data_IF_229152842337
#
_entry.id   IF_229152842337
#
_cell.length_a   1.000
_cell.length_b   1.000
_cell.length_c   1.000
_cell.angle_alpha   90.00
_cell.angle_beta   90.00
_cell.angle_gamma   90.00
#
_symmetry.space_group_name_H-M   'P 1'
#
loop_
_entity.id
_entity.type
_entity.pdbx_description
1 polymer ?
#
# COMPACT_ATOMS: atom_id res chain seq x y z
N UNK A 1 -2.49 -16.83 -11.21
CA UNK A 1 -1.00 -15.82 -11.01
C UNK A 1 -0.58 -14.94 -10.89
N UNK A 2 0.14 -14.30 -11.08
CA UNK A 2 0.95 -12.87 -9.89
C UNK A 2 0.92 -11.71 -10.71
N UNK A 3 0.54 -11.94 -12.44
CA UNK A 3 0.18 -11.28 -13.54
C UNK A 3 -1.11 -11.04 -13.43
N UNK A 4 -1.90 -9.90 -13.34
CA UNK A 4 -3.30 -9.25 -13.36
C UNK A 4 -3.72 -9.11 -12.04
N UNK A 5 -3.15 -9.70 -11.22
CA UNK A 5 -3.97 -9.19 -10.02
C UNK A 5 -3.25 -7.74 -9.14
N UNK A 6 -4.35 -7.38 -8.02
CA UNK A 6 -4.03 -6.20 -7.86
C UNK A 6 -3.51 -6.61 -6.53
N UNK A 7 -2.19 -5.62 -5.95
CA UNK A 7 -1.56 -5.76 -4.95
C UNK A 7 -1.40 -4.45 -3.77
N UNK A 8 -1.44 -4.51 -2.70
CA UNK A 8 -0.80 -3.32 -2.05
C UNK A 8 0.49 -3.31 -2.06
N UNK A 9 1.26 -2.60 -2.17
CA UNK A 9 2.73 -2.11 -1.13
C UNK A 9 2.47 -1.11 -0.15
N UNK A 10 2.77 -1.42 1.09
CA UNK A 10 2.74 -0.54 2.19
C UNK A 10 4.17 -0.45 2.49
N UNK A 11 4.58 0.79 3.16
CA UNK A 11 6.07 0.98 3.50
C UNK A 11 5.87 1.70 5.06
N UNK A 12 6.22 0.98 5.91
CA UNK A 12 6.53 1.21 7.27
C UNK A 12 7.90 1.09 7.79
N UNK A 13 8.20 2.13 9.46
CA UNK A 13 9.56 1.96 9.73
C UNK A 13 9.53 0.68 10.80
N UNK A 14 10.19 -0.01 10.72
CA UNK A 14 10.36 -0.77 11.75
C UNK A 14 11.69 -0.64 12.75
N UNK A 15 12.63 0.31 12.22
CA UNK A 15 13.65 1.07 13.26
C UNK A 15 14.33 2.30 12.99
N UNK A 16 14.92 3.21 13.45
CA UNK A 16 15.48 4.53 13.04
C UNK A 16 16.45 4.96 14.39
N UNK A 17 17.43 5.43 13.43
CA UNK A 17 18.53 5.84 14.60
C UNK A 17 18.62 6.96 15.15
N UNK A 18 17.34 8.21 15.14
CA UNK A 18 16.56 8.72 15.31
C UNK A 18 15.10 9.16 15.79
N UNK A 19 14.25 9.65 16.48
CA UNK A 19 12.89 9.84 16.55
C UNK A 19 12.55 10.89 16.49
N UNK A 20 13.55 11.92 15.80
CA UNK A 20 12.91 13.51 15.23
C UNK A 20 11.93 13.32 14.08
N UNK A 21 12.47 12.55 13.14
CA UNK A 21 11.76 12.46 11.92
C UNK A 21 10.62 10.98 11.75
N UNK A 22 10.85 10.15 12.25
CA UNK A 22 10.52 8.71 11.82
C UNK A 22 10.35 7.82 13.81
N UNK A 23 9.17 7.34 13.76
CA UNK A 23 9.38 6.67 15.09
C UNK A 23 8.70 5.10 14.48
N UNK A 24 9.75 4.27 14.91
CA UNK A 24 9.18 2.68 15.06
C UNK A 24 7.48 2.21 14.63
N UNK A 25 6.89 2.03 13.69
CA UNK A 25 5.49 1.82 13.75
C UNK A 25 5.04 2.55 12.47
N UNK A 26 5.73 3.64 12.29
CA UNK A 26 4.89 5.00 11.35
C UNK A 26 4.97 4.22 10.09
N UNK A 27 4.00 5.03 9.39
CA UNK A 27 4.14 4.84 8.08
C UNK A 27 4.83 6.10 7.26
N UNK A 28 5.85 5.36 6.23
CA UNK A 28 6.64 6.39 5.67
C UNK A 28 6.29 7.01 4.87
N UNK A 29 5.63 6.25 3.69
CA UNK A 29 4.71 6.98 2.20
C UNK A 29 3.42 6.03 2.75
N UNK A 30 2.59 6.94 1.86
CA UNK A 30 1.49 6.11 1.35
C UNK A 30 1.54 4.80 0.69
N UNK A 31 0.64 3.31 1.27
CA UNK A 31 0.52 2.70 0.43
C UNK A 31 0.46 2.58 -1.25
N UNK A 32 0.78 2.14 -1.66
CA UNK A 32 0.24 2.19 -3.52
C UNK A 32 -0.29 1.14 -3.67
N UNK A 33 -1.26 0.98 -4.55
CA UNK A 33 -1.86 -0.02 -5.53
C UNK A 33 -1.00 -0.23 -6.97
N UNK A 34 -0.54 -1.96 -6.85
CA UNK A 34 0.17 -1.84 -7.84
C UNK A 34 -0.48 -3.20 -8.36
N UNK A 35 0.01 -3.17 -9.91
CA UNK A 35 -0.32 -4.83 -10.67
C UNK A 35 0.71 -5.02 -11.50
N UNK A 36 1.07 -6.33 -11.82
CA UNK A 36 2.41 -6.39 -12.33
C UNK A 36 1.97 -6.89 -13.61
N UNK A 37 2.86 -6.53 -14.84
CA UNK A 37 2.57 -6.86 -16.13
C UNK A 37 3.53 -7.59 -16.99
N UNK A 38 3.55 -7.96 -17.97
CA UNK A 38 5.85 -8.14 -18.43
C UNK A 38 5.18 -8.44 -20.16
N UNK A 39 6.08 -8.09 -20.86
CA UNK A 39 6.69 -8.17 -22.11
C UNK A 39 7.54 -9.92 -22.46
N UNK A 40 7.94 -9.75 -23.27
CA UNK A 40 8.90 -10.94 -23.91
C UNK A 40 10.47 -10.58 -23.27
N UNK A 41 11.08 -9.81 -22.65
CA UNK A 41 12.35 -9.10 -21.65
C UNK A 41 11.74 -8.71 -20.47
N UNK A 42 10.82 -8.10 -20.51
CA UNK A 42 10.25 -7.04 -18.67
C UNK A 42 9.26 -7.76 -18.39
N UNK A 43 9.55 -7.51 -16.41
CA UNK A 43 8.28 -7.38 -15.87
C UNK A 43 8.31 -6.02 -15.53
N UNK A 44 7.10 -5.63 -15.63
CA UNK A 44 6.73 -4.23 -15.27
C UNK A 44 5.74 -3.91 -13.79
N UNK A 45 6.17 -2.98 -13.03
CA UNK A 45 5.16 -2.69 -11.84
C UNK A 45 4.78 -1.21 -12.28
N UNK A 46 2.93 -1.36 -12.45
CA UNK A 46 2.23 -0.10 -12.77
C UNK A 46 1.65 0.28 -11.12
N UNK A 47 1.62 1.56 -11.10
CA UNK A 47 1.00 2.22 -10.05
C UNK A 47 -0.54 2.32 -10.35
N UNK A 48 -1.42 1.82 -9.79
CA UNK A 48 -2.98 1.77 -10.31
C UNK A 48 -3.42 3.16 -9.41
N UNK A 49 -4.34 3.93 -10.93
CA UNK A 49 -4.75 4.80 -10.39
C UNK A 49 -6.29 4.74 -9.54
N UNK A 50 -6.61 4.50 -8.24
CA UNK A 50 -8.15 4.22 -7.86
C UNK A 50 -8.68 5.08 -7.23
N UNK A 51 -8.94 6.36 -7.80
CA UNK A 51 -9.76 7.56 -7.69
C UNK A 51 -10.66 7.64 -8.24
N UNK A 52 -10.19 7.34 -9.31
CA UNK A 52 -11.23 7.05 -10.92
C UNK A 52 -11.63 5.98 -11.23
N UNK A 53 -12.84 6.08 -11.49
CA UNK A 53 -13.51 4.46 -11.88
C UNK A 53 -14.49 4.90 -12.89
N UNK A 54 -15.13 3.67 -13.64
CA UNK A 54 -16.08 3.47 -14.87
C UNK A 54 -17.25 2.80 -13.98
N UNK A 55 -18.41 2.90 -14.30
CA UNK A 55 -19.69 2.38 -13.72
C UNK A 55 -19.83 1.30 -14.28
N UNK A 56 -19.75 0.23 -14.11
CA UNK A 56 -20.01 -0.93 -14.22
C UNK A 56 -19.69 -1.74 -15.74
N UNK A 57 -20.08 -2.06 -16.89
CA UNK A 57 -19.60 -2.48 -18.03
C UNK A 57 -20.03 -1.01 -18.95
N UNK A 58 -19.61 0.08 -18.55
CA UNK A 58 -20.48 1.18 -19.45
C UNK A 58 -19.49 1.19 -20.74
N UNK A 59 -20.19 1.63 -22.13
CA UNK A 59 -19.44 1.84 -22.95
C UNK A 59 -18.15 2.84 -23.08
N UNK A 60 -18.19 3.90 -22.38
CA UNK A 60 -17.44 4.55 -22.27
C UNK A 60 -15.82 4.23 -21.31
N UNK A 61 -15.92 2.85 -20.99
CA UNK A 61 -14.95 2.35 -20.62
C UNK A 61 -13.81 1.93 -21.35
N UNK A 62 -13.75 2.29 -23.10
CA UNK A 62 -12.47 2.09 -23.50
C UNK A 62 -12.13 3.71 -24.43
N UNK A 63 -12.55 4.50 -23.89
CA UNK A 63 -12.10 5.82 -24.01
C UNK A 63 -11.49 6.17 -22.36
N UNK A 64 -12.13 5.60 -21.54
CA UNK A 64 -11.23 5.83 -20.31
C UNK A 64 -10.21 5.44 -19.96
N UNK A 65 -9.96 3.88 -20.27
CA UNK A 65 -8.84 3.57 -20.77
C UNK A 65 -7.57 4.13 -21.42
N UNK A 66 -7.77 4.90 -22.15
CA UNK A 66 -7.27 5.63 -22.98
C UNK A 66 -6.28 7.08 -22.25
N UNK A 67 -7.39 7.50 -21.26
CA UNK A 67 -6.69 8.71 -20.42
C UNK A 67 -6.50 8.73 -19.38
N UNK A 68 -6.79 7.45 -18.55
CA UNK A 68 -6.55 7.27 -17.34
C UNK A 68 -5.22 6.13 -17.47
N UNK A 69 -4.36 5.52 -18.06
CA UNK A 69 -3.61 4.19 -18.02
C UNK A 69 -3.07 4.62 -17.10
N UNK A 70 -3.16 3.09 -16.64
CA UNK A 70 -2.20 2.93 -15.02
C UNK A 70 -0.12 2.85 -15.50
N UNK A 71 0.46 4.02 -14.73
CA UNK A 71 1.69 4.56 -15.06
C UNK A 71 2.63 3.19 -14.84
N UNK A 72 3.47 3.42 -15.22
CA UNK A 72 4.79 2.48 -14.72
C UNK A 72 5.43 2.96 -13.68
N UNK A 73 5.58 2.61 -12.94
CA UNK A 73 6.35 2.49 -11.59
C UNK A 73 7.72 2.19 -11.79
N UNK A 74 8.10 0.98 -12.19
CA UNK A 74 9.47 0.36 -13.00
C UNK A 74 9.44 -0.74 -13.55
N UNK A 75 10.54 -0.99 -14.43
CA UNK A 75 10.61 -1.77 -15.11
C UNK A 75 12.03 -2.70 -14.54
N UNK A 76 11.71 -4.25 -15.04
CA UNK A 76 13.28 -5.22 -14.32
C UNK A 76 13.29 -6.16 -15.40
N UNK A 77 14.23 -6.54 -15.98
CA UNK A 77 14.80 -7.56 -16.83
C UNK A 77 13.99 -8.60 -16.40
N UNK A 78 13.78 -9.71 -17.17
CA UNK A 78 13.59 -10.93 -16.84
C UNK A 78 15.16 -11.46 -16.77
N UNK A 79 15.62 -12.14 -15.89
CA UNK A 79 16.49 -13.09 -15.37
C UNK A 79 16.51 -14.70 -16.29
N UNK A 80 15.18 -14.74 -16.28
CA UNK A 80 14.73 -16.22 -16.28
C UNK A 80 13.80 -16.83 -16.76
N UNK A 81 12.76 -17.43 -17.22
CA UNK A 81 12.62 -17.90 -17.10
C UNK A 81 11.86 -19.72 -17.55
N UNK A 82 10.90 -20.06 -16.84
CA UNK A 82 10.03 -21.63 -16.78
C UNK A 82 9.03 -21.44 -17.09
N UNK A 83 8.58 -21.88 -18.05
CA UNK A 83 7.33 -21.64 -18.85
C UNK A 83 6.58 -20.34 -18.37
N UNK A 84 5.12 -20.28 -17.36
CA UNK A 84 4.87 -19.31 -16.89
C UNK A 84 5.24 -18.15 -16.07
N UNK A 85 6.35 -19.22 -15.70
CA UNK A 85 7.02 -18.16 -14.42
C UNK A 85 7.94 -17.48 -14.72
N UNK A 86 8.39 -16.53 -14.07
CA UNK A 86 9.36 -15.54 -14.48
C UNK A 86 10.42 -15.01 -13.25
N UNK A 87 11.67 -14.66 -13.38
CA UNK A 87 12.51 -14.67 -12.23
C UNK A 87 12.97 -13.26 -12.89
N UNK A 88 12.59 -12.03 -11.93
CA UNK A 88 13.14 -10.38 -12.11
C UNK A 88 14.22 -10.74 -10.63
N UNK A 89 15.66 -9.77 -10.78
CA UNK A 89 15.79 -8.76 -9.61
C UNK A 89 15.19 -7.69 -9.31
N UNK A 90 14.84 -7.64 -8.00
CA UNK A 90 13.96 -6.24 -7.25
C UNK A 90 15.18 -5.54 -6.56
N UNK A 91 16.33 -6.54 -5.95
CA UNK A 91 17.24 -6.29 -4.92
C UNK A 91 17.04 -4.52 -4.78
N UNK A 92 17.88 -4.03 -6.07
CA UNK A 92 17.47 -2.37 -6.71
C UNK A 92 16.38 -1.46 -5.95
N UNK A 93 15.56 -2.32 -5.79
CA UNK A 93 14.28 -1.66 -5.92
C UNK A 93 14.08 -1.37 -4.51
N UNK A 94 13.77 -2.72 -3.61
CA UNK A 94 13.96 -2.62 -2.66
C UNK A 94 15.02 -1.89 -1.76
N UNK A 95 16.18 -2.75 -2.02
CA UNK A 95 17.58 -2.25 -1.24
C UNK A 95 18.17 -1.12 -1.07
N UNK A 96 17.71 -0.01 -2.32
CA UNK A 96 18.11 0.97 -3.02
C UNK A 96 16.80 2.36 -2.53
N UNK A 97 17.55 3.68 -2.23
CA UNK A 97 16.26 4.73 -2.33
C UNK A 97 15.19 5.23 -3.27
N UNK A 98 14.63 4.09 -3.92
CA UNK A 98 13.78 3.99 -4.59
C UNK A 98 12.64 5.37 -4.22
N UNK A 99 12.52 6.36 -5.13
CA UNK A 99 11.93 7.71 -5.00
C UNK A 99 10.32 7.13 -4.65
N UNK A 100 9.52 6.15 -5.06
CA UNK A 100 8.15 6.13 -4.61
C UNK A 100 7.99 5.42 -3.83
N UNK A 101 8.71 4.83 -2.78
CA UNK A 101 8.88 4.13 -2.05
C UNK A 101 9.82 4.64 -0.78
N UNK A 102 10.57 5.97 -1.18
CA UNK A 102 11.55 6.43 -0.08
C UNK A 102 10.66 7.14 1.33
N UNK A 103 11.67 6.91 1.88
CA UNK A 103 10.78 7.79 3.32
C UNK A 103 11.39 9.07 3.24
N UNK A 104 12.61 9.44 2.13
CA UNK A 104 13.29 10.57 2.36
C UNK A 104 12.71 11.02 1.06
N UNK A 105 11.89 12.31 1.18
CA UNK A 105 11.52 13.09 -0.04
C UNK A 105 12.00 13.81 -0.50
N UNK A 106 12.49 13.68 -2.09
CA UNK A 106 13.29 14.72 -2.70
C UNK A 106 12.59 16.11 -2.42
N UNK A 107 13.38 17.36 -2.56
CA UNK A 107 12.78 18.75 -2.02
C UNK A 107 12.11 19.10 -3.46
N UNK A 108 10.56 18.91 -3.01
CA UNK A 108 9.77 19.57 -4.43
C UNK A 108 9.88 21.74 -3.85
N UNK A 109 10.74 22.15 -5.25
CA UNK A 109 10.57 23.48 -5.20
C UNK A 109 9.70 24.01 -4.51
N UNK A 110 8.55 23.86 -5.09
CA UNK A 110 6.97 24.49 -4.25
C UNK A 110 6.75 24.12 -3.00
N UNK A 111 7.32 23.00 -2.47
CA UNK A 111 7.09 22.82 -0.63
C UNK A 111 8.32 24.06 0.02
N UNK A 112 9.11 23.98 -0.40
CA UNK A 112 10.00 25.07 -0.18
C UNK A 112 9.19 26.26 -0.31
N UNK A 113 8.54 27.02 -0.97
CA UNK A 113 7.70 28.44 -1.76
C UNK A 113 6.60 28.24 -0.19
N UNK A 114 6.03 27.41 -0.24
CA UNK A 114 4.90 27.04 0.69
C UNK A 114 4.98 27.38 2.29
N UNK A 115 6.52 26.68 2.66
CA UNK A 115 6.44 27.11 3.95
C UNK A 115 6.11 24.99 4.39
N UNK A 116 6.05 24.21 3.87
CA UNK A 116 6.25 22.74 4.18
C UNK A 116 6.68 22.30 4.85
N UNK A 117 6.44 21.92 6.12
CA UNK A 117 7.27 21.48 7.40
C UNK A 117 8.24 20.62 7.06
N UNK A 118 9.41 20.41 7.35
CA UNK A 118 10.86 19.79 7.88
C UNK A 118 10.41 18.18 7.18
N UNK A 119 11.06 18.20 6.13
CA UNK A 119 11.64 17.06 5.74
C UNK A 119 12.69 16.76 5.93
N UNK A 120 13.05 15.38 6.23
CA UNK A 120 14.42 15.07 6.45
C UNK A 120 15.42 15.27 5.08
N UNK A 121 16.19 16.20 4.87
CA UNK A 121 17.00 15.96 3.64
C UNK A 121 18.19 15.27 4.06
N UNK A 122 18.87 14.26 2.97
CA UNK A 122 20.10 13.99 2.54
C UNK A 122 20.04 12.88 1.56
N UNK A 123 21.56 12.97 1.51
CA UNK A 123 22.02 11.95 0.21
C UNK A 123 22.07 10.63 0.67
N UNK A 124 21.78 9.92 -0.05
CA UNK A 124 21.73 8.26 0.05
C UNK A 124 22.88 7.64 -0.15
N UNK A 125 23.48 6.88 0.96
CA UNK A 125 24.27 6.39 1.06
C UNK A 125 24.32 4.60 0.43
N UNK A 126 24.71 4.28 -0.61
CA UNK A 126 24.82 2.43 -1.54
C UNK A 126 25.10 2.02 -0.74
N UNK A 127 26.72 2.08 -0.13
CA UNK A 127 27.65 1.12 0.14
C UNK A 127 26.67 0.79 1.93
N UNK A 128 26.22 1.39 2.38
CA UNK A 128 25.46 1.11 3.80
C UNK A 128 23.91 0.45 3.69
N UNK A 129 23.75 0.65 2.64
CA UNK A 129 22.03 0.46 2.54
C UNK A 129 22.20 -0.90 1.61
N UNK A 130 20.75 -1.75 2.33
CA UNK A 130 20.61 -3.24 1.74
C UNK A 130 19.59 -4.24 2.19
N UNK A 131 18.76 -4.47 1.67
CA UNK A 131 18.18 -5.67 1.93
C UNK A 131 18.35 -6.41 2.94
N UNK A 132 17.74 -6.08 3.62
CA UNK A 132 18.15 -7.10 5.40
C UNK A 132 17.47 -8.26 5.99
N UNK A 133 16.41 -8.37 5.15
CA UNK A 133 15.71 -9.75 5.66
C UNK A 133 14.49 -9.80 4.13
N UNK A 134 13.83 -11.14 3.98
CA UNK A 134 12.65 -11.07 3.23
C UNK A 134 12.18 -12.50 3.45
N UNK A 135 10.71 -12.66 3.48
CA UNK A 135 9.71 -13.45 4.56
C UNK A 135 8.80 -13.65 3.22
N UNK A 136 8.43 -14.65 2.96
CA UNK A 136 7.02 -15.19 2.04
C UNK A 136 6.29 -15.90 2.43
N UNK A 137 4.94 -15.10 2.20
CA UNK A 137 3.32 -16.21 3.29
C UNK A 137 2.43 -16.44 2.33
N UNK A 138 1.68 -17.07 2.18
CA UNK A 138 0.82 -17.32 1.34
C UNK A 138 0.05 -16.36 0.22
N UNK A 139 -0.55 -15.24 0.91
CA UNK A 139 -0.64 -14.28 0.88
C UNK A 139 -0.05 -12.66 0.45
N UNK A 140 1.35 -12.43 1.14
CA UNK A 140 1.86 -11.68 1.23
C UNK A 140 3.53 -12.01 1.20
N UNK A 141 4.53 -10.92 0.79
CA UNK A 141 5.69 -10.82 0.99
C UNK A 141 6.07 -9.87 1.61
N UNK A 142 7.13 -9.92 2.80
CA UNK A 142 7.45 -8.85 3.60
C UNK A 142 9.26 -8.74 3.59
N UNK A 143 9.81 -7.62 3.29
CA UNK A 143 10.97 -6.84 2.80
C UNK A 143 11.51 -6.29 3.87
N UNK A 144 12.52 -6.26 4.83
CA UNK A 144 12.94 -5.55 5.59
C UNK A 144 14.30 -4.60 4.48
N UNK A 145 14.59 -3.88 4.36
CA UNK A 145 15.50 -3.05 3.99
C UNK A 145 16.49 -1.77 5.03
N UNK A 146 17.46 -1.85 5.09
CA UNK A 146 18.52 -0.98 5.87
C UNK A 146 18.73 0.44 4.65
N UNK A 147 18.29 1.22 4.56
CA UNK A 147 18.80 2.69 3.81
C UNK A 147 19.56 3.64 5.00
N UNK A 148 20.55 4.49 4.29
CA UNK A 148 21.63 4.91 5.25
C UNK A 148 22.06 6.55 4.38
N UNK A 149 21.98 7.24 5.40
CA UNK A 149 21.45 8.94 4.32
C UNK A 149 22.54 9.31 4.91
N UNK A 150 23.19 10.68 4.60
CA UNK A 150 24.11 11.34 5.02
C UNK A 150 23.11 13.11 4.93
N UNK A 151 22.49 13.16 6.24
CA UNK A 151 21.61 14.43 6.48
C UNK A 151 22.50 15.29 5.97
N UNK A 152 21.77 16.70 5.80
CA UNK A 152 22.12 18.02 5.22
C UNK A 152 21.28 19.01 6.16
N UNK A 153 22.21 20.01 6.61
CA UNK A 153 23.47 20.46 6.34
C UNK A 153 24.74 19.87 6.86
N UNK A 154 24.80 19.14 8.56
CA UNK A 154 25.23 19.09 9.04
C UNK A 154 25.98 17.82 9.01
N UNK A 155 25.70 17.20 7.84
CA UNK A 155 26.96 15.77 7.33
C UNK A 155 26.23 14.61 8.42
N UNK A 156 25.39 14.33 9.37
CA UNK A 156 24.91 13.26 10.11
C UNK A 156 25.10 12.49 9.69
N UNK A 157 24.81 10.54 10.13
CA UNK A 157 24.51 9.99 9.28
C UNK A 157 23.47 9.57 9.89
N UNK A 158 22.64 9.20 9.19
CA UNK A 158 21.07 8.46 9.47
C UNK A 158 20.70 7.14 8.96
N UNK A 159 19.96 6.38 9.68
CA UNK A 159 19.61 4.47 9.05
C UNK A 159 17.99 4.86 9.34
N UNK A 160 17.61 4.22 8.26
CA UNK A 160 16.52 3.65 8.57
C UNK A 160 16.10 2.58 8.14
N UNK A 161 15.49 1.61 9.35
CA UNK A 161 15.08 0.04 8.55
C UNK A 161 13.39 0.36 7.79
N UNK A 162 13.53 0.29 6.57
CA UNK A 162 12.23 0.26 6.11
C UNK A 162 11.49 -1.57 6.13
N UNK A 163 10.14 -1.58 6.33
CA UNK A 163 9.64 -2.71 6.31
C UNK A 163 8.58 -2.59 5.24
N UNK A 164 8.50 -3.38 4.29
CA UNK A 164 7.70 -3.33 3.21
C UNK A 164 6.79 -4.72 3.08
N UNK A 165 5.47 -4.39 3.01
CA UNK A 165 4.82 -5.42 2.71
C UNK A 165 3.88 -5.15 1.63
N UNK A 166 4.17 -6.72 1.01
CA UNK A 166 3.62 -6.43 -0.70
C UNK A 166 2.23 -7.33 -0.20
N UNK A 167 1.07 -7.09 -0.35
CA UNK A 167 0.08 -7.84 0.26
C UNK A 167 -0.90 -8.13 -1.52
N UNK A 168 -1.43 -9.47 -1.43
CA UNK A 168 -2.24 -9.97 -2.60
C UNK A 168 -3.57 -9.12 -2.16
N UNK A 169 -4.16 -8.51 -2.91
CA UNK A 169 -6.06 -8.08 -2.90
C UNK A 169 -6.30 -9.49 -3.16
N UNK A 170 -7.94 -9.50 -1.74
CA UNK A 170 -8.64 -10.26 -2.51
C UNK A 170 -9.38 -10.63 -3.74
N UNK A 171 -9.22 -11.93 -4.43
CA UNK A 171 -9.93 -12.02 -5.65
C UNK A 171 -11.61 -11.67 -5.82
N UNK A 172 -12.50 -11.63 -4.71
CA UNK A 172 -13.62 -10.78 -4.43
C UNK A 172 -13.38 -9.82 -3.42
N UNK A 173 -13.41 -8.76 -4.13
CA UNK A 173 -13.17 -7.65 -3.27
C UNK A 173 -14.77 -6.91 -2.40
N UNK A 174 -14.51 -6.61 -0.94
CA UNK A 174 -15.79 -6.66 -0.20
C UNK A 174 -16.39 -5.44 -1.46
N UNK A 175 -18.16 -5.48 -0.94
CA UNK A 175 -18.58 -4.35 -1.75
C UNK A 175 -18.89 -3.24 -1.17
N UNK A 176 -18.47 -1.79 -1.94
CA UNK A 176 -18.61 -0.65 -1.40
C UNK A 176 -19.98 -0.05 -0.77
N UNK A 177 -19.38 0.79 0.05
CA UNK A 177 -20.52 1.14 1.13
C UNK A 177 -20.29 2.98 0.94
N UNK A 178 -21.46 3.58 0.50
CA UNK A 178 -21.52 4.81 0.62
C UNK A 178 -21.18 5.45 2.36
N UNK A 179 -20.66 6.51 2.34
CA UNK A 179 -20.15 7.72 3.24
C UNK A 179 -22.07 7.89 3.30
N UNK A 180 -22.56 7.78 4.91
CA UNK A 180 -22.82 8.85 5.50
C UNK A 180 -22.99 9.77 6.32
N UNK A 181 -23.59 10.86 6.39
CA UNK A 181 -22.92 12.10 7.21
C UNK A 181 -23.22 12.03 8.58
N UNK A 182 -24.16 10.87 8.90
CA UNK A 182 -24.76 10.89 10.46
C UNK A 182 -23.59 10.47 11.23
N UNK A 183 -22.73 9.61 10.72
CA UNK A 183 -21.58 8.42 11.18
C UNK A 183 -20.32 8.92 10.53
N UNK A 184 -19.24 9.17 11.39
CA UNK A 184 -18.09 9.65 10.96
C UNK A 184 -17.27 8.40 10.88
N UNK A 185 -16.66 8.32 9.54
CA UNK A 185 -15.87 7.15 9.09
C UNK A 185 -14.44 8.03 8.17
N UNK A 186 -13.26 7.09 8.55
CA UNK A 186 -12.29 7.15 7.64
C UNK A 186 -13.09 6.96 6.04
N UNK A 187 -13.04 7.58 5.51
CA UNK A 187 -13.10 7.56 3.70
C UNK A 187 -12.45 7.37 2.30
N UNK A 188 -12.95 7.30 1.47
CA UNK A 188 -12.00 7.62 -0.14
C UNK A 188 -13.03 8.16 -0.89
N UNK A 189 -12.53 9.14 -1.55
CA UNK A 189 -13.79 9.71 -2.54
C UNK A 189 -13.56 9.12 -4.14
N UNK A 190 -14.47 8.44 -4.67
CA UNK A 190 -14.40 8.09 -6.38
C UNK A 190 -14.83 9.06 -6.97
N UNK A 191 -14.40 9.32 -8.35
CA UNK A 191 -14.84 9.90 -9.13
C UNK A 191 -15.42 8.78 -10.39
N UNK A 192 -16.63 8.74 -10.71
CA UNK A 192 -17.24 7.72 -11.50
C UNK A 192 -17.66 8.35 -12.83
N UNK A 193 -17.14 7.67 -13.59
CA UNK A 193 -17.43 7.97 -15.18
C UNK A 193 -18.47 6.81 -15.81
N UNK A 194 -19.67 7.48 -16.39
CA UNK A 194 -20.83 7.05 -16.89
C UNK A 194 -21.21 8.06 -18.30
N UNK A 195 -21.39 6.65 -19.25
CA UNK A 195 -21.89 7.27 -20.80
C UNK A 195 -23.42 7.96 -20.81
N UNK A 196 -24.23 7.74 -19.06
CA UNK A 196 -25.69 7.90 -18.91
C UNK A 196 -25.65 9.31 -18.29
N UNK A 197 -24.36 10.07 -18.29
CA UNK A 197 -25.03 11.13 -17.15
C UNK A 197 -23.50 12.22 -18.06
N UNK A 198 -24.21 13.80 -18.35
CA UNK A 198 -22.77 14.82 -19.18
C UNK A 198 -21.97 15.13 -18.09
N UNK A 199 -22.21 14.65 -16.43
CA UNK A 199 -21.45 15.41 -15.46
C UNK A 199 -20.04 14.31 -14.31
N UNK A 200 -19.27 14.34 -14.36
CA UNK A 200 -18.77 13.63 -13.37
C UNK A 200 -19.99 13.28 -11.64
N UNK A 201 -19.59 12.23 -11.69
CA UNK A 201 -20.50 11.82 -10.56
C UNK A 201 -19.25 11.42 -9.32
N UNK A 202 -19.23 11.94 -8.29
CA UNK A 202 -18.60 11.54 -7.25
C UNK A 202 -19.28 11.56 -6.18
N UNK A 203 -18.01 9.87 -5.31
CA UNK A 203 -19.05 9.35 -4.34
C UNK A 203 -18.26 9.17 -3.57
N UNK A 204 -18.61 9.17 -1.98
CA UNK A 204 -17.65 8.38 -1.15
C UNK A 204 -17.77 7.74 -0.22
N UNK A 205 -16.64 6.46 -0.38
CA UNK A 205 -17.09 4.87 0.43
C UNK A 205 -16.23 4.94 1.50
N UNK A 206 -17.32 4.48 2.69
CA UNK A 206 -16.17 4.63 4.11
C UNK A 206 -15.32 3.54 3.73
N UNK A 207 -14.05 3.60 5.01
CA UNK A 207 -13.65 2.82 4.80
C UNK A 207 -14.08 1.68 6.41
N UNK A 208 -14.18 -0.01 6.18
CA UNK A 208 -14.85 -0.59 7.37
C UNK A 208 -13.99 -1.79 7.26
N UNK A 209 -14.09 -2.59 8.12
CA UNK A 209 -14.37 -4.38 8.38
C UNK A 209 -14.78 -4.49 7.11
N UNK A 210 -14.23 -5.88 6.75
CA UNK A 210 -15.13 -7.10 6.03
C UNK A 210 -15.37 -7.94 7.03
N UNK A 211 -16.57 -7.74 7.65
CA UNK A 211 -17.18 -8.33 8.58
C UNK A 211 -18.46 -8.69 8.32
N UNK A 212 -18.41 -10.25 7.87
CA UNK A 212 -19.60 -11.09 6.70
C UNK A 212 -19.90 -12.14 7.40
N UNK A 213 -21.26 -12.37 7.70
CA UNK A 213 -21.64 -13.91 8.59
C UNK A 213 -21.22 -14.97 7.98
N UNK A 214 -20.95 -16.01 8.80
CA UNK A 214 -21.05 -17.32 7.92
C UNK A 214 -22.23 -18.33 7.11
N UNK A 215 -22.12 -18.17 6.49
CA UNK A 215 -23.39 -18.69 5.34
C UNK A 215 -24.30 -19.78 6.30
N UNK A 216 -23.71 -20.67 7.12
CA UNK A 216 -24.41 -21.16 8.20
C UNK A 216 -25.39 -20.51 9.03
N UNK A 217 -25.03 -19.08 9.58
CA UNK A 217 -25.87 -18.03 10.46
C UNK A 217 -26.38 -17.20 9.58
N UNK A 218 -26.60 -17.28 8.19
CA UNK A 218 -27.61 -16.08 7.37
C UNK A 218 -28.18 -15.78 7.92
N UNK A 219 -29.61 -16.95 8.30
CA UNK A 219 -31.17 -16.61 8.50
C UNK A 219 -30.94 -16.00 9.76
N UNK A 220 -30.20 -16.31 10.83
CA UNK A 220 -30.18 -15.63 12.18
C UNK A 220 -29.33 -14.36 11.88
N UNK A 221 -28.68 -13.94 11.14
CA UNK A 221 -28.06 -12.44 10.47
C UNK A 221 -29.29 -11.82 10.30
N UNK A 222 -30.06 -12.40 9.53
CA UNK A 222 -31.31 -11.39 9.29
C UNK A 222 -32.21 -11.58 9.60
N UNK A 223 -32.66 -12.36 10.72
CA UNK A 223 -33.77 -12.13 12.27
C UNK A 223 -32.93 -10.71 12.73
N UNK A 224 -31.77 -10.06 12.50
CA UNK A 224 -31.67 -9.57 13.70
C UNK A 224 -30.89 -10.29 14.76
N UNK A 225 -30.35 -11.04 14.95
CA UNK A 225 -29.33 -11.94 15.72
C UNK A 225 -28.13 -11.39 15.32
N UNK A 226 -26.99 -11.51 16.77
CA UNK A 226 -25.33 -11.23 16.67
C UNK A 226 -25.18 -12.45 16.34
N UNK A 227 -24.10 -12.84 15.61
CA UNK A 227 -23.29 -13.89 14.56
C UNK A 227 -22.40 -13.16 14.90
N UNK A 228 -20.97 -14.95 14.51
CA UNK A 228 -19.81 -14.57 14.51
C UNK A 228 -19.82 -14.58 13.05
N UNK A 229 -18.69 -13.06 12.54
CA UNK A 229 -18.21 -13.35 11.23
C UNK A 229 -17.04 -14.11 10.67
N UNK A 230 -17.00 -14.75 9.68
CA UNK A 230 -16.07 -15.49 8.55
C UNK A 230 -14.43 -15.68 9.16
N UNK A 231 -14.61 -14.44 9.15
CA UNK A 231 -13.32 -14.17 9.60
C UNK A 231 -13.11 -12.84 10.53
N UNK A 232 -13.06 -13.05 11.86
CA UNK A 232 -12.82 -12.15 13.02
C UNK A 232 -11.72 -11.33 12.79
N UNK A 233 -12.40 -10.26 13.93
CA UNK A 233 -10.91 -9.15 13.55
C UNK A 233 -9.84 -9.65 14.58
N UNK A 234 -8.42 -10.07 13.89
CA UNK A 234 -7.18 -10.38 14.97
C UNK A 234 -6.35 -9.40 15.51
N UNK A 235 -6.28 -8.95 16.58
CA UNK A 235 -5.25 -7.71 16.49
C UNK A 235 -3.75 -9.34 17.44
N UNK A 236 -2.37 -8.93 16.74
CA UNK A 236 -1.21 -9.32 17.46
C UNK A 236 -0.72 -8.04 18.89
N UNK A 237 -0.35 -8.37 19.97
CA UNK A 237 0.06 -7.79 20.47
C UNK A 237 1.73 -7.77 20.87
N UNK A 238 2.47 -7.09 20.32
CA UNK A 238 3.83 -6.97 20.16
C UNK A 238 4.47 -8.14 21.71
N UNK A 239 5.52 -8.86 21.75
CA UNK A 239 6.22 -9.16 23.50
C UNK A 239 6.88 -8.26 23.34
N UNK A 240 7.55 -7.07 23.23
CA UNK A 240 7.73 -5.93 23.90
C UNK A 240 6.89 -5.30 24.62
N UNK A 241 5.40 -5.21 24.63
CA UNK A 241 4.34 -4.73 25.26
C UNK A 241 4.78 -5.54 27.31
N UNK A 242 4.56 -3.95 27.91
CA UNK A 242 4.34 -4.18 29.39
C UNK A 242 3.55 -5.50 29.72
N UNK A 243 3.85 -6.63 30.72
CA UNK A 243 3.09 -7.32 30.75
C UNK A 243 1.89 -6.75 31.90
N UNK A 244 2.06 -5.61 32.54
CA UNK A 244 1.13 -5.17 33.56
C UNK A 244 0.17 -4.22 32.71
N UNK A 245 0.15 -4.86 31.45
CA UNK A 245 -1.14 -3.78 30.50
C UNK A 245 -2.04 -4.93 29.43
N UNK A 246 -1.22 -5.87 29.34
CA UNK A 246 -1.64 -7.04 28.46
C UNK A 246 -3.37 -7.61 28.81
N UNK A 247 -3.58 -7.64 30.25
CA UNK A 247 -4.99 -8.22 30.46
C UNK A 247 -6.07 -6.49 30.00
N UNK A 248 -5.51 -5.54 30.08
CA UNK A 248 -6.26 -4.32 29.68
C UNK A 248 -6.56 -4.88 28.07
N UNK A 249 -5.53 -5.24 27.27
CA UNK A 249 -5.81 -5.51 26.13
C UNK A 249 -6.58 -6.21 25.68
N UNK A 250 -6.55 -7.73 26.45
CA UNK A 250 -7.54 -8.79 26.19
C UNK A 250 -8.47 -8.47 26.80
N UNK A 251 -9.31 -7.69 27.08
CA UNK A 251 -10.57 -7.53 27.36
C UNK A 251 -11.28 -6.82 26.45
#
# INVERSE_FOLDING_TARGET
>A
SAFGRTYILANRVAATSNTRDFVAGQIATQPLLIRFSKDERNVYIHQIQSSDIVAGTDPIESAFDKNFYDPVLKGFKIAAQNGKNVVIDVTAFFGANEKAISPIKTDNPLSKLLGGANSLKGTFVPDASGIVSSKCFPENIEIKSRLSFTLTPLGQPYSVIMHRSLFALPDDPMPMRLQDNRVGFFYSDKSIYTSEQDRLIRRTFIHRWRLEPKKEDLDKYFQGELVEPQKPIVFYVDSAFPEKWRTAIHQ
#
